data_IF_591335542128
#
_entry.id   IF_591335542128
#
_cell.length_a   1.000
_cell.length_b   1.000
_cell.length_c   1.000
_cell.angle_alpha   90.00
_cell.angle_beta   90.00
_cell.angle_gamma   90.00
#
_symmetry.space_group_name_H-M   'P 1'
#
loop_
_entity.id
_entity.type
_entity.pdbx_description
1 polymer ?
#
# COMPACT_ATOMS: atom_id res chain seq x y z
N UNK A 1 -13.05 -40.24 23.12
CA UNK A 1 -13.10 -39.01 23.44
C UNK A 1 -12.37 -38.17 22.03
N UNK A 2 -12.53 -37.60 21.25
CA UNK A 2 -12.31 -37.08 20.00
C UNK A 2 -12.24 -35.52 20.85
N UNK A 3 -10.54 -35.47 21.16
CA UNK A 3 -10.45 -33.95 21.52
C UNK A 3 -10.94 -32.90 20.24
N UNK A 4 -11.50 -32.01 20.98
CA UNK A 4 -11.83 -30.25 19.77
C UNK A 4 -10.42 -29.94 19.55
N UNK A 5 -10.23 -29.44 18.20
CA UNK A 5 -9.02 -29.36 17.86
C UNK A 5 -9.17 -27.58 18.31
N UNK A 6 -8.24 -27.37 19.02
CA UNK A 6 -7.66 -26.10 19.75
C UNK A 6 -7.08 -25.18 19.00
N UNK A 7 -7.75 -24.21 18.45
CA UNK A 7 -7.00 -23.23 17.62
C UNK A 7 -5.52 -22.45 18.26
N UNK A 8 -4.76 -22.73 18.05
CA UNK A 8 -3.34 -22.01 18.99
C UNK A 8 -2.99 -20.84 18.28
N UNK A 9 -2.49 -19.41 18.65
CA UNK A 9 -1.90 -18.56 17.62
C UNK A 9 -0.82 -18.57 17.22
N UNK A 10 -0.29 -18.72 15.63
CA UNK A 10 1.29 -18.61 16.17
C UNK A 10 1.84 -17.65 16.42
N UNK A 11 3.19 -17.80 16.94
CA UNK A 11 4.11 -17.56 17.75
C UNK A 11 4.87 -16.42 17.13
N UNK A 12 4.61 -16.43 16.19
CA UNK A 12 5.51 -14.83 15.06
C UNK A 12 4.43 -13.47 14.39
N UNK A 13 3.22 -14.03 15.02
CA UNK A 13 2.29 -12.71 15.14
C UNK A 13 2.18 -11.84 15.57
N UNK A 14 2.46 -10.44 15.08
CA UNK A 14 2.57 -8.87 15.86
C UNK A 14 2.08 -8.90 17.02
N UNK A 15 2.41 -8.14 17.85
CA UNK A 15 1.89 -8.28 19.02
C UNK A 15 0.55 -7.45 18.93
N UNK A 16 0.43 -6.77 18.31
CA UNK A 16 -0.71 -5.88 18.24
C UNK A 16 -1.16 -6.25 16.66
N UNK A 17 -1.11 -7.61 16.42
CA UNK A 17 -2.29 -8.17 15.66
C UNK A 17 -4.13 -7.95 15.92
N UNK A 18 -4.71 -7.38 15.27
CA UNK A 18 -5.91 -7.11 15.40
C UNK A 18 -6.68 -7.45 13.95
N UNK A 19 -7.36 -8.35 14.05
CA UNK A 19 -8.68 -9.12 12.69
C UNK A 19 -9.47 -7.46 12.63
N UNK A 20 -9.20 -6.60 12.41
CA UNK A 20 -9.66 -5.41 11.84
C UNK A 20 -10.41 -5.52 10.08
N UNK A 21 -9.25 -6.45 9.61
CA UNK A 21 -10.00 -6.95 8.11
C UNK A 21 -10.74 -8.00 8.18
N UNK A 22 -11.81 -8.12 7.95
CA UNK A 22 -12.91 -9.60 8.12
C UNK A 22 -11.94 -10.91 7.09
N UNK A 23 -10.56 -10.33 6.24
CA UNK A 23 -9.88 -11.09 5.21
C UNK A 23 -8.18 -11.09 5.61
N UNK A 24 -7.63 -10.89 7.06
CA UNK A 24 -6.69 -11.03 7.86
C UNK A 24 -6.58 -12.45 7.48
N UNK A 25 -7.32 -13.38 7.79
CA UNK A 25 -6.69 -14.61 8.21
C UNK A 25 -6.46 -14.75 6.50
N UNK A 26 -7.03 -14.97 5.72
CA UNK A 26 -6.64 -15.18 4.32
C UNK A 26 -5.76 -14.27 3.97
N UNK A 27 -5.02 -12.93 4.32
CA UNK A 27 -3.95 -12.29 3.73
C UNK A 27 -2.97 -12.82 4.29
N UNK A 28 -2.62 -13.56 6.04
CA UNK A 28 -1.85 -14.91 6.24
C UNK A 28 -1.36 -15.59 5.57
N UNK A 29 -2.55 -16.57 4.84
CA UNK A 29 -2.23 -17.67 4.15
C UNK A 29 -2.00 -17.37 2.83
N UNK A 30 -1.81 -16.53 2.36
CA UNK A 30 -1.85 -15.52 1.06
C UNK A 30 0.27 -15.51 1.22
N UNK A 31 0.39 -14.97 2.10
CA UNK A 31 2.01 -14.32 2.07
C UNK A 31 2.77 -15.39 2.26
N UNK A 32 2.19 -16.59 3.01
CA UNK A 32 2.90 -18.16 3.19
C UNK A 32 3.30 -18.72 1.74
N UNK A 33 2.42 -17.99 0.44
CA UNK A 33 2.40 -18.70 -0.92
C UNK A 33 3.98 -18.16 -1.58
N UNK A 34 4.14 -16.71 -0.98
CA UNK A 34 5.22 -15.44 -1.45
C UNK A 34 6.42 -16.08 -1.42
N UNK A 35 7.06 -16.17 -2.25
CA UNK A 35 8.66 -16.43 -2.29
C UNK A 35 9.63 -15.62 -1.92
N UNK A 36 10.42 -15.81 -0.47
CA UNK A 36 10.82 -14.56 0.50
C UNK A 36 12.45 -14.68 -0.01
N UNK A 37 12.89 -15.31 -1.87
CA UNK A 37 13.67 -14.96 -2.36
C UNK A 37 13.69 -14.30 -3.70
N UNK A 38 12.43 -13.92 -3.80
CA UNK A 38 11.98 -13.32 -5.46
C UNK A 38 12.21 -11.44 -4.68
N UNK A 39 13.20 -10.64 -5.72
CA UNK A 39 13.34 -9.53 -5.88
C UNK A 39 11.66 -8.78 -5.83
N UNK A 40 10.86 -9.12 -6.09
CA UNK A 40 9.86 -8.56 -5.77
C UNK A 40 8.72 -8.83 -4.58
N UNK A 41 9.79 -9.95 -3.77
CA UNK A 41 9.15 -9.77 -2.46
C UNK A 41 8.16 -9.17 -1.63
N UNK A 42 9.09 -7.97 -1.68
CA UNK A 42 8.50 -6.75 -0.78
C UNK A 42 7.29 -6.18 -1.37
N UNK A 43 6.98 -6.09 -2.79
CA UNK A 43 6.05 -5.64 -3.53
C UNK A 43 4.71 -6.49 -3.76
N UNK A 44 5.02 -7.56 -3.54
CA UNK A 44 4.27 -8.55 -3.68
C UNK A 44 3.34 -9.06 -2.19
N UNK A 45 4.08 -8.84 -1.10
CA UNK A 45 3.68 -8.39 -0.19
C UNK A 45 2.70 -7.49 0.27
N UNK A 46 2.79 -6.62 -0.28
CA UNK A 46 1.83 -5.11 -0.71
C UNK A 46 1.08 -5.60 -1.22
N UNK A 47 0.82 -6.22 -2.11
CA UNK A 47 -0.24 -6.82 -3.00
C UNK A 47 -0.69 -7.68 -2.79
N UNK A 48 -0.75 -8.79 -1.76
CA UNK A 48 -1.39 -9.72 -1.18
C UNK A 48 -2.46 -8.43 0.03
N UNK A 49 -1.63 -7.91 0.56
CA UNK A 49 -2.17 -6.61 1.89
C UNK A 49 -3.24 -5.98 0.66
N UNK A 50 -2.99 -5.31 0.01
CA UNK A 50 -3.87 -4.48 -0.88
C UNK A 50 -5.30 -5.15 -1.45
N UNK A 51 -4.90 -6.47 -1.54
CA UNK A 51 -6.23 -7.12 -2.06
C UNK A 51 -7.42 -7.73 -0.69
N UNK A 52 -7.18 -7.36 0.31
CA UNK A 52 -8.09 -7.42 1.39
C UNK A 52 -8.39 -6.47 1.50
N UNK A 53 -8.22 -5.10 1.47
CA UNK A 53 -8.69 -3.93 1.71
C UNK A 53 -10.18 -3.55 0.68
N UNK A 54 -10.59 -2.59 1.29
CA UNK A 54 -11.69 -1.90 0.66
C UNK A 54 -11.45 -1.32 -0.45
N UNK A 55 -12.18 -1.41 -1.16
CA UNK A 55 -11.77 -0.37 -2.73
C UNK A 55 -12.16 0.92 -2.27
N UNK A 56 -10.57 2.01 -3.05
CA UNK A 56 -10.86 2.99 -3.02
C UNK A 56 -11.54 3.37 -4.57
N UNK A 57 -12.53 2.97 -4.13
CA UNK A 57 -13.66 3.45 -5.66
C UNK A 57 -13.38 4.28 -7.12
N UNK A 58 -13.05 5.36 -6.15
CA UNK A 58 -12.98 6.40 -7.63
C UNK A 58 -11.32 6.16 -8.07
N UNK A 59 -10.45 6.08 -7.29
CA UNK A 59 -9.31 5.99 -7.37
C UNK A 59 -9.15 4.92 -8.58
N UNK A 60 -9.48 3.50 -8.74
CA UNK A 60 -9.92 2.59 -9.35
C UNK A 60 -10.48 2.53 -10.74
N UNK A 61 -11.26 3.49 -10.64
CA UNK A 61 -11.77 3.90 -11.98
C UNK A 61 -11.38 4.90 -12.76
N UNK A 62 -10.47 5.53 -12.26
CA UNK A 62 -9.44 6.61 -12.75
C UNK A 62 -8.23 5.83 -13.45
N UNK A 63 -7.95 4.70 -12.89
CA UNK A 63 -6.58 3.95 -12.99
C UNK A 63 -7.46 2.84 -14.08
N UNK A 64 -8.61 2.22 -14.08
CA UNK A 64 -8.91 1.44 -14.83
C UNK A 64 -9.32 2.52 -16.34
N UNK A 65 -9.81 3.57 -16.43
CA UNK A 65 -10.29 4.87 -17.59
C UNK A 65 -8.46 4.95 -18.00
N UNK A 66 -7.69 4.91 -17.39
CA UNK A 66 -5.92 5.26 -17.91
C UNK A 66 -5.48 4.18 -18.29
N UNK A 67 -5.68 2.80 -18.04
CA UNK A 67 -5.40 1.62 -18.57
C UNK A 67 -6.18 1.60 -19.77
N UNK A 68 -7.80 1.40 -19.74
CA UNK A 68 -8.67 1.97 -21.06
C UNK A 68 -7.76 2.41 -22.33
N UNK A 69 -7.32 3.44 -21.72
CA UNK A 69 -6.83 4.63 -22.73
C UNK A 69 -5.43 4.43 -23.12
N UNK A 70 -4.76 3.82 -22.36
CA UNK A 70 -3.18 3.11 -23.20
C UNK A 70 -3.76 2.14 -24.01
N UNK A 71 -4.60 1.00 -23.67
CA UNK A 71 -4.64 -0.17 -24.67
C UNK A 71 -5.39 -0.05 -25.68
N UNK A 72 -6.35 2.02 -25.92
CA UNK A 72 -6.68 1.73 -27.31
C UNK A 72 -5.30 2.38 -27.69
N UNK A 73 -4.58 3.21 -27.31
CA UNK A 73 -3.70 3.95 -28.17
C UNK A 73 -2.62 2.68 -28.95
N UNK A 74 -2.09 1.76 -27.66
CA UNK A 74 -1.18 0.68 -28.15
C UNK A 74 -2.31 -0.22 -29.56
N UNK A 75 -3.52 -0.83 -29.02
CA UNK A 75 -4.02 -1.35 -30.29
C UNK A 75 -4.31 -0.72 -31.75
N UNK A 76 -4.72 0.69 -31.33
CA UNK A 76 -4.27 1.13 -32.51
C UNK A 76 -3.03 1.96 -33.21
N UNK A 77 -1.98 1.85 -32.99
CA UNK A 77 -0.61 1.63 -33.03
C UNK A 77 -0.35 0.32 -33.56
N UNK A 78 -0.63 -0.88 -33.55
CA UNK A 78 -0.94 -2.74 -34.20
C UNK A 78 -1.79 -2.33 -35.19
N UNK A 79 -2.82 -1.17 -35.50
CA UNK A 79 -3.64 -1.24 -37.01
C UNK A 79 -5.35 -2.26 -35.90
N UNK A 80 -5.64 -2.64 -35.23
CA UNK A 80 -6.55 -3.32 -35.08
C UNK A 80 -7.63 -2.83 -35.10
N UNK A 81 -8.57 -3.94 -35.39
CA UNK A 81 -10.28 -2.78 -35.86
C UNK A 81 -11.11 -2.47 -34.86
N UNK A 82 -11.69 -1.85 -35.57
CA UNK A 82 -12.89 -0.91 -34.37
C UNK A 82 -13.15 -2.26 -33.60
N UNK A 83 -13.92 -2.97 -34.04
CA UNK A 83 -15.17 -4.40 -33.50
C UNK A 83 -13.84 -5.46 -32.69
N UNK A 84 -12.86 -5.29 -32.62
CA UNK A 84 -11.86 -6.22 -32.29
C UNK A 84 -11.08 -5.45 -31.03
N UNK A 85 -10.83 -4.11 -31.38
CA UNK A 85 -10.61 -3.21 -30.20
C UNK A 85 -11.41 -3.25 -29.06
N UNK A 86 -12.62 -2.89 -29.40
CA UNK A 86 -14.13 -2.56 -28.38
C UNK A 86 -14.37 -3.97 -27.58
N UNK A 87 -13.63 -5.30 -28.19
CA UNK A 87 -13.76 -6.65 -27.62
C UNK A 87 -13.03 -6.62 -27.06
N UNK A 88 -11.69 -7.03 -27.16
CA UNK A 88 -10.39 -6.47 -26.37
C UNK A 88 -10.58 -5.48 -24.86
N UNK A 89 -11.53 -4.40 -25.46
CA UNK A 89 -11.60 -3.56 -23.85
C UNK A 89 -12.24 -3.78 -22.89
N UNK A 90 -13.49 -4.84 -23.28
CA UNK A 90 -14.08 -5.51 -21.70
C UNK A 90 -13.30 -5.89 -21.35
N UNK A 91 -12.50 -6.46 -21.01
CA UNK A 91 -11.17 -7.15 -20.16
C UNK A 91 -10.25 -6.01 -19.53
N UNK A 92 -10.11 -5.02 -20.00
CA UNK A 92 -9.28 -4.03 -19.28
C UNK A 92 -9.86 -3.73 -18.24
N UNK A 93 -9.40 -4.21 -17.53
CA UNK A 93 -9.50 -3.23 -15.88
C UNK A 93 -8.10 -2.51 -14.82
N UNK A 94 -8.24 -2.15 -13.72
CA UNK A 94 -7.25 -1.82 -13.34
C UNK A 94 -6.14 -2.76 -13.13
N UNK A 95 -4.78 -2.20 -13.02
CA UNK A 95 -3.87 -2.99 -12.69
C UNK A 95 -4.18 -4.50 -11.27
N UNK A 96 -4.26 -5.49 -11.79
CA UNK A 96 -4.76 -6.25 -10.79
C UNK A 96 -3.61 -7.54 -10.85
N UNK A 97 -2.18 -6.73 -10.21
CA UNK A 97 -1.11 -7.92 -9.28
C UNK A 97 -1.14 -9.00 -9.08
N UNK A 98 -0.55 -10.18 -9.07
CA UNK A 98 -0.88 -11.81 -8.40
C UNK A 98 -2.60 -11.81 -8.56
N UNK A 99 -3.43 -11.29 -9.44
CA UNK A 99 -4.62 -11.97 -9.48
C UNK A 99 -5.08 -13.14 -9.63
N UNK A 100 -4.02 -14.17 -10.75
CA UNK A 100 -4.43 -15.47 -10.33
C UNK A 100 -3.89 -16.27 -9.51
N UNK A 101 -2.84 -16.03 -9.00
CA UNK A 101 -2.36 -16.40 -7.60
C UNK A 101 -3.56 -16.18 -6.23
N UNK A 102 -3.50 -14.95 -6.31
CA UNK A 102 -4.48 -14.80 -4.91
C UNK A 102 -6.40 -15.43 -5.15
N UNK A 103 -6.90 -14.90 -6.34
CA UNK A 103 -7.88 -15.71 -6.79
C UNK A 103 -7.91 -17.40 -6.59
N UNK A 104 -6.88 -17.88 -7.16
CA UNK A 104 -6.68 -19.61 -6.74
C UNK A 104 -6.69 -19.77 -5.37
N UNK A 105 -5.58 -19.20 -4.67
CA UNK A 105 -5.60 -19.44 -3.31
C UNK A 105 -6.83 -19.30 -2.83
N UNK A 106 -8.01 -18.10 -3.10
CA UNK A 106 -8.61 -17.61 -2.69
C UNK A 106 -9.61 -18.76 -2.38
N UNK A 107 -10.47 -19.25 -4.11
CA UNK A 107 -11.16 -20.28 -3.78
C UNK A 107 -10.84 -21.39 -3.24
N UNK A 108 -9.54 -21.66 -2.59
CA UNK A 108 -8.42 -22.73 -1.98
C UNK A 108 -9.65 -22.73 -0.81
N UNK A 109 -9.27 -21.74 -0.11
CA UNK A 109 -9.26 -21.18 1.16
C UNK A 109 -11.00 -20.85 1.45
N UNK A 110 -11.88 -20.52 1.06
CA UNK A 110 -13.35 -20.52 1.21
C UNK A 110 -13.75 -21.51 1.03
N UNK A 111 -13.37 -23.04 0.51
CA UNK A 111 -13.40 -24.45 0.25
C UNK A 111 -12.84 -24.73 1.69
N UNK A 112 -12.16 -24.34 2.20
CA UNK A 112 -11.66 -25.08 4.05
C UNK A 112 -12.43 -24.02 4.68
N UNK A 113 -12.37 -23.05 4.38
CA UNK A 113 -13.34 -22.11 5.51
C UNK A 113 -14.97 -21.03 5.42
N UNK A 114 -15.83 -22.10 4.99
CA UNK A 114 -16.83 -21.50 4.52
C UNK A 114 -18.01 -20.54 4.90
N UNK A 115 -17.45 -19.92 6.16
CA UNK A 115 -18.08 -18.52 6.46
C UNK A 115 -16.81 -17.11 5.93
N UNK A 116 -16.25 -17.70 4.87
CA UNK A 116 -16.09 -16.28 4.00
C UNK A 116 -16.15 -16.54 2.82
N UNK A 117 -16.96 -17.39 2.38
CA UNK A 117 -17.72 -18.00 1.47
C UNK A 117 -18.82 -15.95 0.67
N UNK A 118 -18.95 -15.44 1.87
CA UNK A 118 -20.22 -13.98 1.85
C UNK A 118 -18.69 -12.63 1.27
N UNK A 119 -17.74 -12.96 1.59
CA UNK A 119 -16.78 -12.02 1.04
C UNK A 119 -15.82 -12.16 -0.29
N UNK A 120 -15.41 -11.39 -0.67
CA UNK A 120 -14.43 -11.19 -1.78
C UNK A 120 -13.28 -10.56 -1.57
N UNK A 121 -12.18 -10.70 -2.53
CA UNK A 121 -11.16 -9.98 -2.54
C UNK A 121 -10.73 -9.67 -4.07
N UNK A 122 -10.56 -8.33 -3.60
CA UNK A 122 -10.23 -7.15 -4.35
C UNK A 122 -8.69 -7.05 -4.79
N UNK A 123 -7.68 -7.67 -6.12
CA UNK A 123 -6.29 -7.70 -5.90
C UNK A 123 -6.55 -6.09 -6.91
N UNK A 124 -5.71 -5.14 -6.45
CA UNK A 124 -5.59 -3.65 -6.88
C UNK A 124 -3.99 -3.72 -6.89
N UNK A 125 -3.68 -2.49 -7.34
CA UNK A 125 -2.15 -1.84 -6.64
C UNK A 125 -2.11 -0.65 -7.03
N UNK A 126 -2.70 0.32 -5.67
CA UNK A 126 -2.08 1.55 -5.49
C UNK A 126 -0.89 2.00 -4.76
N UNK A 127 -0.78 1.03 -3.59
CA UNK A 127 0.10 1.61 -2.77
C UNK A 127 1.71 0.81 -3.92
N UNK A 128 1.77 -0.39 -4.17
CA UNK A 128 2.56 -1.09 -5.25
C UNK A 128 2.43 0.09 -6.05
N UNK A 129 2.19 0.59 -6.88
CA UNK A 129 2.36 1.71 -8.05
C UNK A 129 2.82 3.01 -7.94
N UNK A 130 2.71 3.48 -6.05
CA UNK A 130 3.19 4.65 -5.78
C UNK A 130 4.43 4.18 -5.89
N UNK A 131 4.94 2.79 -5.12
CA UNK A 131 6.46 2.11 -4.51
C UNK A 131 7.17 2.46 -6.11
N UNK A 132 6.60 1.71 -6.98
CA UNK A 132 7.33 1.11 -8.40
C UNK A 132 7.71 2.81 -8.90
N UNK A 133 7.03 3.20 -9.03
CA UNK A 133 7.30 4.68 -9.90
C UNK A 133 7.57 6.13 -8.78
N UNK A 134 7.88 5.65 -7.32
CA UNK A 134 8.23 6.71 -6.42
C UNK A 134 7.57 7.94 -6.55
N UNK A 135 6.05 7.56 -6.29
CA UNK A 135 5.12 8.80 -6.47
C UNK A 135 5.01 9.58 -5.04
N UNK A 136 4.95 10.46 -4.93
CA UNK A 136 4.27 11.14 -4.05
C UNK A 136 2.86 11.23 -3.68
N UNK A 137 2.11 11.48 -2.88
CA UNK A 137 0.37 11.56 -2.20
C UNK A 137 -0.29 12.30 -3.63
N UNK A 138 0.85 13.69 -3.83
CA UNK A 138 0.51 14.75 -4.82
C UNK A 138 0.17 14.68 -6.19
N UNK A 139 1.14 13.62 -6.65
CA UNK A 139 1.78 12.96 -7.82
C UNK A 139 -0.07 11.96 -8.19
N UNK A 140 -0.06 10.85 -7.45
CA UNK A 140 -1.18 10.11 -7.20
C UNK A 140 -1.88 10.49 -8.04
N UNK A 141 -2.46 11.87 -6.85
CA UNK A 141 -3.48 12.44 -6.86
C UNK A 141 -3.90 13.31 -8.17
N UNK A 142 -2.99 13.69 -9.13
CA UNK A 142 -2.87 14.78 -9.89
C UNK A 142 -3.25 13.86 -11.47
N UNK A 143 -1.84 12.46 -10.99
CA UNK A 143 -1.95 11.31 -12.19
C UNK A 143 -3.95 11.16 -12.65
N UNK A 144 -4.09 10.50 -11.97
CA UNK A 144 -5.78 10.39 -12.14
C UNK A 144 -6.63 11.15 -11.96
N UNK A 145 -6.56 12.74 -11.37
CA UNK A 145 -7.13 13.65 -11.64
C UNK A 145 -8.29 13.25 -10.48
N UNK A 146 -7.99 12.65 -9.44
CA UNK A 146 -8.49 12.73 -7.97
C UNK A 146 -8.87 13.91 -7.28
N UNK A 147 -8.78 14.47 -6.96
CA UNK A 147 -8.46 15.61 -6.50
C UNK A 147 -10.31 16.04 -5.16
N UNK A 148 -11.15 15.68 -5.92
CA UNK A 148 -12.36 15.40 -5.31
C UNK A 148 -12.24 14.46 -4.12
N UNK A 149 -11.60 13.53 -4.26
CA UNK A 149 -11.51 12.18 -3.86
C UNK A 149 -10.50 11.99 -2.60
N UNK A 150 -9.25 12.96 -2.20
CA UNK A 150 -8.17 12.65 -1.37
C UNK A 150 -8.32 12.24 -0.70
N UNK A 151 -9.83 12.42 0.49
CA UNK A 151 -9.58 11.82 1.76
C UNK A 151 -9.88 10.47 1.21
N UNK A 152 -10.64 10.28 0.61
CA UNK A 152 -10.64 8.65 0.40
C UNK A 152 -9.45 8.24 -0.08
N UNK A 153 -8.42 8.41 -0.43
CA UNK A 153 -7.36 7.74 -0.98
C UNK A 153 -6.24 8.34 0.29
N UNK A 154 -6.51 9.46 1.09
CA UNK A 154 -5.80 9.05 2.44
C UNK A 154 -6.28 7.86 3.18
N UNK A 155 -7.51 8.16 3.37
CA UNK A 155 -7.95 7.00 4.20
C UNK A 155 -7.49 5.15 3.68
N UNK A 156 -7.47 5.17 2.42
CA UNK A 156 -7.09 3.89 1.79
C UNK A 156 -5.28 3.29 1.97
N UNK A 157 -4.59 4.41 1.70
CA UNK A 157 -3.14 4.43 2.16
C UNK A 157 -3.00 4.69 3.53
N UNK A 158 -3.58 5.16 4.79
CA UNK A 158 -3.71 4.81 5.98
C UNK A 158 -3.92 2.89 6.90
N UNK A 159 -5.22 3.00 5.58
CA UNK A 159 -6.15 1.23 6.03
C UNK A 159 -4.92 0.35 6.07
N UNK A 160 -3.96 0.67 4.43
CA UNK A 160 -2.96 0.13 3.83
C UNK A 160 -1.25 -0.23 4.60
N UNK A 161 -1.55 1.27 5.32
CA UNK A 161 -0.14 1.35 6.20
C UNK A 161 -0.75 0.13 7.71
N UNK A 162 -1.77 0.74 8.32
CA UNK A 162 -2.12 -0.16 9.29
C UNK A 162 -2.15 -1.90 8.73
N UNK A 163 -2.70 -2.27 7.92
CA UNK A 163 -2.92 -3.39 7.68
C UNK A 163 -1.55 -4.22 7.59
N UNK A 164 -0.73 -3.48 6.83
CA UNK A 164 0.81 -4.27 6.60
C UNK A 164 1.64 -4.30 8.13
N UNK A 165 1.08 -3.27 9.05
CA UNK A 165 1.72 -3.34 9.73
C UNK A 165 1.32 -4.78 11.09
N UNK A 166 -0.14 -4.83 11.01
CA UNK A 166 -1.11 -5.47 11.64
C UNK A 166 -0.72 -7.33 10.65
N UNK A 167 -0.40 -7.21 9.87
CA UNK A 167 -0.93 -8.64 8.98
C UNK A 167 0.55 -9.37 8.83
N UNK A 168 1.27 -8.45 8.23
CA UNK A 168 2.83 -9.33 7.82
C UNK A 168 3.51 -9.12 9.17
N UNK A 169 3.99 -10.63 9.50
CA UNK A 169 4.76 -11.44 9.88
C UNK A 169 5.76 -11.16 9.89
N UNK A 170 6.53 -10.99 11.32
CA UNK A 170 7.83 -10.47 11.51
C UNK A 170 8.74 -11.10 10.61
N UNK A 171 8.30 -12.65 10.54
CA UNK A 171 9.18 -13.20 9.50
C UNK A 171 9.82 -12.85 8.20
N UNK A 172 8.47 -12.31 7.54
CA UNK A 172 8.32 -11.70 6.51
C UNK A 172 8.49 -9.97 6.27
N UNK A 173 8.89 -9.45 7.24
CA UNK A 173 9.55 -8.16 7.72
C UNK A 173 10.86 -7.86 6.95
N UNK A 174 10.92 -8.23 5.83
CA UNK A 174 12.67 -7.85 5.12
C UNK A 174 12.87 -6.41 5.31
N UNK A 175 14.36 -5.98 5.06
CA UNK A 175 14.21 -4.45 5.07
C UNK A 175 13.51 -3.68 4.29
N UNK A 176 13.29 -4.39 2.90
CA UNK A 176 12.50 -3.87 1.86
C UNK A 176 11.26 -3.34 2.45
N UNK A 177 10.55 -3.89 3.04
CA UNK A 177 9.23 -4.26 3.66
C UNK A 177 9.19 -3.33 4.63
N UNK A 178 9.89 -3.17 5.44
CA UNK A 178 9.90 -2.67 6.61
C UNK A 178 10.23 -0.95 5.56
N UNK A 179 11.04 -0.54 4.89
CA UNK A 179 10.99 0.75 4.13
C UNK A 179 9.93 1.23 3.58
N UNK A 180 9.63 0.31 2.74
CA UNK A 180 7.95 0.50 2.40
C UNK A 180 6.94 1.21 3.05
N UNK A 181 6.88 0.49 4.31
CA UNK A 181 6.07 0.88 5.79
C UNK A 181 6.76 1.90 6.34
N UNK A 182 7.53 2.40 6.44
CA UNK A 182 8.22 4.14 7.07
C UNK A 182 7.89 4.48 5.95
N UNK A 183 8.32 4.26 4.63
CA UNK A 183 8.40 5.32 3.73
C UNK A 183 6.74 5.80 3.58
N UNK A 184 5.58 4.99 3.37
CA UNK A 184 4.19 5.27 3.70
C UNK A 184 3.86 6.06 4.66
N UNK A 185 4.49 5.61 5.71
CA UNK A 185 3.98 6.23 7.13
C UNK A 185 4.26 7.60 6.90
N UNK A 186 5.41 8.13 6.57
CA UNK A 186 6.55 9.30 6.06
C UNK A 186 5.06 10.26 5.18
N UNK A 187 4.54 9.41 4.38
CA UNK A 187 4.13 10.26 3.07
C UNK A 187 2.78 10.49 3.86
N UNK A 188 2.08 9.38 4.54
CA UNK A 188 0.74 9.98 5.32
C UNK A 188 0.78 11.16 5.91
N UNK A 189 1.77 11.37 6.69
CA UNK A 189 2.54 12.55 7.93
C UNK A 189 2.48 13.86 7.25
N UNK A 190 3.29 13.59 6.11
CA UNK A 190 3.28 15.04 5.44
C UNK A 190 2.02 15.55 4.49
N UNK A 191 0.87 14.20 4.84
CA UNK A 191 -0.36 14.62 4.23
C UNK A 191 -1.21 15.61 5.49
N UNK A 192 -1.45 14.60 6.23
CA UNK A 192 -1.96 15.10 7.59
C UNK A 192 -1.39 13.64 8.46
N UNK A 193 -1.23 14.78 9.72
CA UNK A 193 -0.81 13.93 10.45
C UNK A 193 -1.17 13.12 11.36
N UNK A 194 -2.55 13.63 11.88
CA UNK A 194 -3.77 13.72 12.89
C UNK A 194 -4.44 12.09 12.80
N UNK A 195 -4.24 11.47 11.40
CA UNK A 195 -4.79 10.12 11.05
C UNK A 195 -3.65 9.21 11.73
N UNK A 196 -2.31 9.36 11.33
CA UNK A 196 -1.35 8.30 12.23
C UNK A 196 -1.26 8.61 13.67
N UNK A 197 -1.01 9.99 14.47
CA UNK A 197 -0.80 10.18 15.39
C UNK A 197 -2.12 9.86 16.11
N UNK A 198 -3.47 9.77 15.92
CA UNK A 198 -4.42 8.94 16.78
C UNK A 198 -4.40 7.42 16.52
N UNK A 199 -4.10 6.76 15.41
CA UNK A 199 -3.88 5.41 15.63
C UNK A 199 -2.58 5.29 16.26
N UNK A 200 -1.52 5.54 16.09
CA UNK A 200 -0.61 4.96 17.31
C UNK A 200 -0.43 5.50 19.00
N UNK A 201 -1.36 6.90 19.36
CA UNK A 201 -1.88 6.44 20.13
C UNK A 201 -2.49 5.72 21.05
N UNK A 202 -3.65 5.42 19.87
CA UNK A 202 -4.88 4.68 20.43
C UNK A 202 -4.01 2.87 20.57
N UNK A 203 -3.23 2.47 19.74
CA UNK A 203 -2.26 1.33 19.48
C UNK A 203 -1.04 1.21 20.47
N UNK A 204 -1.14 2.43 21.48
CA UNK A 204 -0.21 2.07 22.57
C UNK A 204 -0.93 2.59 24.32
N UNK A 205 -2.24 2.33 23.86
CA UNK A 205 -3.35 2.21 24.53
C UNK A 205 -3.44 3.61 25.69
N UNK A 206 -2.79 4.58 24.55
CA UNK A 206 -3.22 6.01 25.50
C UNK A 206 -4.12 6.91 25.08
N UNK A 207 -5.24 6.93 25.80
CA UNK A 207 -6.20 7.56 25.71
C UNK A 207 -6.63 8.59 25.21
N UNK A 208 -7.73 8.86 24.55
CA UNK A 208 -8.15 10.12 23.19
C UNK A 208 -7.74 11.53 24.18
N UNK A 209 -8.13 11.77 25.56
CA UNK A 209 -7.66 12.77 25.89
C UNK A 209 -6.17 13.16 26.59
N UNK A 210 -5.16 12.50 26.42
CA UNK A 210 -3.56 12.13 26.52
C UNK A 210 -2.98 13.34 24.87
N UNK A 211 -3.82 12.32 24.05
CA UNK A 211 -3.19 13.11 22.73
C UNK A 211 -3.10 14.10 22.39
N UNK A 212 -4.28 15.05 22.98
CA UNK A 212 -4.23 16.59 22.55
C UNK A 212 -3.76 17.13 23.69
N UNK A 213 -3.35 16.87 24.49
CA UNK A 213 -2.02 17.31 25.42
C UNK A 213 -0.55 18.02 24.93
N UNK A 214 -0.32 17.10 24.00
CA UNK A 214 1.14 16.60 23.13
C UNK A 214 1.35 17.43 22.40
N UNK A 215 0.03 17.87 21.84
CA UNK A 215 -0.41 18.72 19.86
C UNK A 215 0.15 20.10 20.59
N UNK A 216 -0.24 20.12 21.87
CA UNK A 216 0.01 21.46 21.89
C UNK A 216 1.48 22.22 22.43
N UNK A 217 2.59 21.16 22.31
CA UNK A 217 3.73 21.36 22.46
C UNK A 217 4.68 21.17 21.21
N UNK A 218 4.57 20.48 20.06
CA UNK A 218 4.34 19.81 19.40
C UNK A 218 4.57 21.03 17.85
N UNK A 219 3.61 21.95 18.23
CA UNK A 219 3.29 22.93 16.49
C UNK A 219 4.18 23.89 16.68
N UNK A 220 5.72 24.18 17.50
CA UNK A 220 6.89 24.64 17.26
C UNK A 220 8.00 23.57 16.57
N UNK A 221 8.07 23.78 15.32
CA UNK A 221 9.09 23.00 14.60
C UNK A 221 8.85 21.43 13.89
N UNK A 222 8.63 21.73 12.94
CA UNK A 222 8.83 21.17 11.79
C UNK A 222 9.90 21.95 10.74
N UNK A 223 10.87 21.99 12.05
CA UNK A 223 11.93 22.65 11.54
C UNK A 223 12.63 21.33 10.61
N UNK A 224 12.40 20.40 9.29
CA UNK A 224 13.26 19.90 8.98
C UNK A 224 14.74 19.24 9.77
N UNK A 225 14.84 18.74 10.65
CA UNK A 225 15.92 17.52 11.20
C UNK A 225 17.00 18.21 11.43
N UNK A 226 17.14 19.17 12.24
CA UNK A 226 18.57 20.20 13.05
C UNK A 226 18.02 19.69 14.14
N UNK A 227 19.13 18.98 15.15
CA UNK A 227 19.25 19.14 16.98
C UNK A 227 20.10 20.42 17.25
N UNK A 228 20.18 20.83 18.17
CA UNK A 228 20.81 21.93 18.92
C UNK A 228 22.12 22.19 18.24
N UNK A 229 22.78 21.35 17.26
CA UNK A 229 24.35 21.69 16.69
C UNK A 229 24.03 21.11 15.10
N UNK A 230 23.04 21.07 14.36
CA UNK A 230 23.13 21.55 13.19
C UNK A 230 23.65 20.41 12.63
N UNK A 231 23.44 19.21 13.22
CA UNK A 231 23.98 17.81 12.25
C UNK A 231 22.01 17.12 11.86
N UNK A 232 21.91 16.90 11.00
CA UNK A 232 20.64 16.46 10.52
C UNK A 232 20.35 15.17 11.06
N UNK A 233 19.61 14.78 11.78
CA UNK A 233 19.36 13.84 12.35
C UNK A 233 18.36 12.48 11.45
N UNK A 234 18.08 12.92 10.15
CA UNK A 234 17.61 12.61 8.94
C UNK A 234 18.65 11.63 8.31
N UNK A 235 19.98 11.95 8.52
CA UNK A 235 21.39 10.92 8.14
C UNK A 235 21.79 9.70 9.19
N UNK A 236 21.40 10.26 9.83
CA UNK A 236 21.16 8.70 10.98
C UNK A 236 20.10 7.42 10.97
N UNK A 237 19.24 8.20 10.28
CA UNK A 237 18.41 6.92 9.84
C UNK A 237 18.76 6.63 8.35
N UNK A 238 19.33 5.27 8.31
CA UNK A 238 20.16 4.68 6.98
C UNK A 238 19.17 4.54 6.21
N UNK A 239 17.76 4.28 6.15
CA UNK A 239 16.41 3.83 5.56
C UNK A 239 16.14 4.88 5.27
N UNK A 240 15.58 5.91 5.78
CA UNK A 240 15.01 7.31 5.45
C UNK A 240 16.21 7.73 4.64
N UNK A 241 17.43 7.78 4.87
CA UNK A 241 18.09 8.18 3.65
C UNK A 241 18.19 7.88 2.08
N UNK A 242 18.54 6.35 2.54
CA UNK A 242 18.05 5.56 1.25
C UNK A 242 17.09 5.72 0.17
N UNK A 243 15.95 6.06 1.25
CA UNK A 243 14.75 6.09 0.38
C UNK A 243 14.51 7.76 -0.40
N UNK A 244 15.11 8.73 0.68
CA UNK A 244 15.45 9.95 0.10
C UNK A 244 16.45 10.35 -0.90
N UNK A 245 17.26 9.66 -0.91
CA UNK A 245 18.58 9.65 -2.05
C UNK A 245 17.89 8.90 -2.97
N UNK A 246 16.93 8.29 -3.35
CA UNK A 246 16.33 7.02 -4.00
C UNK A 246 15.35 8.24 -4.97
N UNK A 247 14.43 8.83 -4.13
CA UNK A 247 13.38 9.53 -4.57
C UNK A 247 14.14 10.61 -5.39
N UNK A 248 14.91 11.10 -4.97
CA UNK A 248 15.49 12.38 -5.49
C UNK A 248 16.44 12.11 -6.43
N UNK A 249 17.09 10.94 -6.55
CA UNK A 249 17.52 10.39 -7.77
C UNK A 249 16.46 10.33 -9.26
N UNK A 250 15.32 10.00 -8.65
CA UNK A 250 14.53 9.54 -9.70
C UNK A 250 13.52 10.54 -10.20
N UNK A 251 13.50 11.64 -9.20
CA UNK A 251 13.31 13.03 -9.90
C UNK A 251 14.07 13.99 -10.67
N UNK A 252 15.16 13.80 -10.17
CA UNK A 252 16.55 14.18 -11.22
C UNK A 252 16.45 13.50 -12.46
N UNK A 253 16.38 12.09 -12.74
CA UNK A 253 16.65 10.92 -14.09
C UNK A 253 15.29 11.74 -14.54
N UNK A 254 13.90 12.07 -13.96
CA UNK A 254 12.63 12.39 -14.73
C UNK A 254 13.44 13.94 -15.28
N UNK A 255 13.52 14.59 -14.95
CA UNK A 255 13.71 16.15 -14.94
C UNK A 255 14.86 16.21 -16.40
N UNK A 256 15.70 15.42 -16.51
CA UNK A 256 16.56 15.13 -17.62
C UNK A 256 15.84 14.53 -18.70
N UNK A 257 15.13 13.44 -18.58
CA UNK A 257 14.00 12.94 -19.58
C UNK A 257 13.22 13.90 -20.20
N UNK A 258 12.93 15.07 -19.53
CA UNK A 258 12.21 16.23 -20.55
C UNK A 258 12.77 16.78 -20.94
N UNK A 259 14.13 17.39 -20.61
CA UNK A 259 14.60 18.18 -21.09
C UNK A 259 15.60 17.58 -22.31
N UNK A 260 15.70 16.56 -22.34
CA UNK A 260 15.83 15.52 -23.95
C UNK A 260 15.12 16.11 -24.99
N UNK A 261 14.30 16.39 -25.21
CA UNK A 261 13.12 16.92 -25.98
C UNK A 261 12.82 18.01 -26.71
N UNK A 262 13.47 18.88 -26.70
CA UNK A 262 13.38 19.91 -27.56
C UNK A 262 14.37 19.78 -28.56
#
# INVERSE_FOLDING_TARGET
>A
AQGRPRLRAATDLPDDFALNQPLSPFALAALELLDPSSPEFALDVVSVVEAVLEDPRPLLFAQEKAARGEAVAAMKAQGMEYEERMEALEEVTWPRPLAELLEAAFHTYVAANPWVGALEISPKSVVREMVENAMTFTELVSRYDVGRSEGVVLRYLTDAYRALRQIVPESMQTDEVRSIVEWLAALIRAVDSSLLDEWEALSQGRSWDQAGDADASAGAELAFGADEDGTVAFSANRHAFRTAVRAAMFARVELMSRDDVD
#
